data_IF_036525922259
#
_entry.id   IF_036525922259
#
_cell.length_a   1.000
_cell.length_b   1.000
_cell.length_c   1.000
_cell.angle_alpha   90.00
_cell.angle_beta   90.00
_cell.angle_gamma   90.00
#
_symmetry.space_group_name_H-M   'P 1'
#
loop_
_entity.id
_entity.type
_entity.pdbx_description
1 polymer ?
#
# COMPACT_ATOMS: atom_id res chain seq x y z
N UNK A 1 -25.52 0.00 -3.89
CA UNK A 1 -25.23 1.03 -4.06
C UNK A 1 -23.63 1.57 -3.76
N UNK A 2 -23.31 1.37 -2.70
CA UNK A 2 -21.44 1.50 -2.51
C UNK A 2 -20.57 1.99 -3.59
N UNK A 3 -20.80 0.53 -4.75
CA UNK A 3 -19.39 0.76 -5.72
C UNK A 3 -19.24 1.69 -6.36
N UNK A 4 -20.35 2.65 -7.20
CA UNK A 4 -20.48 3.98 -8.11
C UNK A 4 -20.54 4.85 -6.50
N UNK A 5 -20.40 5.19 -5.66
CA UNK A 5 -19.83 5.99 -4.37
C UNK A 5 -18.51 5.85 -4.58
N UNK A 6 -18.61 4.74 -4.42
CA UNK A 6 -16.63 4.83 -3.93
C UNK A 6 -15.65 5.79 -5.01
N UNK A 7 -16.15 4.82 -6.43
CA UNK A 7 -15.55 5.56 -7.57
C UNK A 7 -15.62 7.17 -7.95
N UNK A 8 -16.36 7.45 -7.57
CA UNK A 8 -16.62 9.13 -7.71
C UNK A 8 -15.90 9.79 -6.69
N UNK A 9 -15.74 8.57 -5.70
CA UNK A 9 -14.66 9.58 -4.68
C UNK A 9 -12.88 9.39 -4.98
N UNK A 10 -12.90 8.24 -5.73
CA UNK A 10 -11.76 7.53 -5.73
C UNK A 10 -10.92 8.62 -6.76
N UNK A 11 -12.08 8.98 -8.08
CA UNK A 11 -11.59 9.82 -8.83
C UNK A 11 -11.43 11.46 -8.26
N UNK A 12 -11.56 12.07 -7.04
CA UNK A 12 -10.68 13.04 -6.32
C UNK A 12 -9.22 13.01 -5.89
N UNK A 13 -9.03 11.52 -5.41
CA UNK A 13 -7.38 11.35 -5.41
C UNK A 13 -6.90 11.67 -6.27
N UNK A 14 -5.41 12.80 -5.94
CA UNK A 14 -4.61 13.07 -6.57
C UNK A 14 -3.36 13.08 -6.31
N UNK A 15 -1.94 12.29 -6.94
CA UNK A 15 -1.03 12.73 -6.37
C UNK A 15 -0.94 13.85 -6.95
N UNK A 16 -0.42 14.48 -6.22
CA UNK A 16 0.20 16.13 -6.33
C UNK A 16 1.99 15.78 -6.83
N UNK A 17 2.09 16.89 -7.92
CA UNK A 17 3.51 16.72 -8.78
C UNK A 17 4.44 16.17 -8.26
N UNK A 18 5.16 15.23 -8.84
CA UNK A 18 6.33 14.48 -8.61
C UNK A 18 7.00 14.54 -6.82
N UNK A 19 6.42 13.95 -5.78
CA UNK A 19 6.78 14.04 -4.55
C UNK A 19 7.96 12.95 -4.41
N UNK A 20 9.43 13.32 -4.07
CA UNK A 20 10.38 12.39 -3.83
C UNK A 20 10.08 11.58 -2.64
N UNK A 21 9.09 11.31 -1.45
CA UNK A 21 8.69 11.30 -0.75
C UNK A 21 7.59 10.26 -0.87
N UNK A 22 7.83 8.71 -0.10
CA UNK A 22 6.97 7.85 -0.75
C UNK A 22 6.88 7.43 1.15
N UNK A 23 5.60 6.65 1.51
CA UNK A 23 5.87 5.94 2.75
C UNK A 23 5.43 4.46 2.31
N UNK A 24 6.40 3.40 2.60
CA UNK A 24 6.44 2.55 2.20
C UNK A 24 5.88 1.52 3.82
N UNK A 25 5.02 0.51 3.27
CA UNK A 25 4.36 -0.08 3.97
C UNK A 25 4.88 -1.84 4.31
N UNK A 26 5.52 -2.14 5.28
CA UNK A 26 5.32 -3.52 5.31
C UNK A 26 4.11 -4.41 5.78
N UNK A 27 3.82 -4.94 5.40
CA UNK A 27 2.16 -5.87 5.83
C UNK A 27 1.81 -7.29 5.11
N UNK A 28 0.77 -7.47 5.04
CA UNK A 28 -0.04 -7.94 4.23
C UNK A 28 -0.03 -8.30 2.77
N UNK A 29 0.21 -7.25 1.94
CA UNK A 29 0.33 -6.59 1.19
C UNK A 29 -0.95 -5.69 0.77
N UNK A 30 -1.20 -5.07 -0.67
CA UNK A 30 -1.60 -4.28 -0.35
C UNK A 30 -2.47 -4.65 -1.87
N UNK A 31 -4.06 -4.62 -2.18
CA UNK A 31 -4.89 -4.36 -3.54
C UNK A 31 -4.48 -2.79 -4.01
N UNK A 32 -3.29 -3.08 -5.07
CA UNK A 32 -3.25 -2.01 -6.08
C UNK A 32 -4.32 -1.68 -6.45
N UNK A 33 -5.27 -2.26 -7.19
CA UNK A 33 -6.23 -2.35 -7.74
C UNK A 33 -7.90 -1.41 -7.08
N UNK A 34 -7.14 -1.40 -6.03
CA UNK A 34 -8.51 -0.38 -4.85
C UNK A 34 -8.75 1.12 -5.40
N UNK A 35 -9.38 1.55 -5.87
CA UNK A 35 -9.62 2.64 -6.66
C UNK A 35 -9.16 3.89 -5.70
N UNK A 36 -9.10 3.70 -4.30
CA UNK A 36 -8.11 4.46 -3.09
C UNK A 36 -7.43 4.58 -3.31
N UNK A 37 -6.20 3.12 -3.54
CA UNK A 37 -4.74 3.03 -3.88
C UNK A 37 -4.35 3.01 -4.55
N UNK A 38 -5.18 2.49 -6.18
CA UNK A 38 -4.36 2.45 -7.33
C UNK A 38 -3.72 3.94 -7.94
N UNK A 39 -4.03 4.73 -7.78
CA UNK A 39 -3.24 6.56 -7.79
C UNK A 39 -2.59 6.46 -6.98
N UNK A 40 -1.86 6.24 -6.29
CA UNK A 40 -1.06 6.15 -5.27
C UNK A 40 0.16 4.83 -5.33
N UNK A 41 0.07 4.00 -5.68
CA UNK A 41 0.85 2.70 -6.00
C UNK A 41 0.61 2.26 -6.93
N UNK A 42 2.32 3.16 -7.60
CA UNK A 42 2.62 2.22 -8.64
C UNK A 42 2.81 0.75 -9.13
N UNK A 43 2.82 -0.24 -9.89
CA UNK A 43 3.02 -1.24 -10.11
C UNK A 43 4.66 -1.85 -10.10
N UNK A 44 5.54 -0.37 -10.06
CA UNK A 44 6.97 -0.78 -9.45
C UNK A 44 7.32 -1.13 -8.23
N UNK A 45 6.49 -0.52 -7.56
CA UNK A 45 6.80 -0.28 -6.23
C UNK A 45 5.62 -1.15 -5.23
N UNK A 46 5.28 -2.42 -5.79
CA UNK A 46 4.14 -3.30 -4.89
C UNK A 46 4.77 -4.32 -5.28
N UNK A 47 5.77 -4.86 -3.74
CA UNK A 47 6.64 -5.60 -3.89
C UNK A 47 6.03 -6.82 -3.02
N UNK A 48 6.68 -8.21 -2.94
CA UNK A 48 6.61 -8.94 -1.74
C UNK A 48 8.12 -9.68 -1.49
N UNK A 49 8.25 -9.76 -0.59
CA UNK A 49 9.59 -10.89 -0.23
C UNK A 49 9.52 -12.31 -0.81
N UNK A 50 8.43 -12.83 -0.46
CA UNK A 50 8.34 -13.98 -1.76
C UNK A 50 7.52 -14.52 -2.74
N UNK A 51 7.81 -14.59 -3.98
CA UNK A 51 7.49 -14.13 -5.30
C UNK A 51 6.46 -14.77 -5.17
N UNK A 52 6.29 -16.38 -4.74
CA UNK A 52 4.85 -17.57 -4.57
C UNK A 52 3.59 -17.17 -3.53
N UNK A 53 4.15 -15.68 -3.24
CA UNK A 53 2.71 -15.06 -2.34
C UNK A 53 2.13 -14.23 -3.06
N UNK A 54 3.03 -13.69 -4.25
CA UNK A 54 2.12 -12.27 -4.92
C UNK A 54 2.17 -11.02 -3.83
N UNK A 55 2.26 -10.02 -4.97
CA UNK A 55 2.10 -8.56 -4.01
C UNK A 55 0.83 -7.97 -3.56
N UNK A 56 -0.33 -9.26 -3.91
CA UNK A 56 -1.80 -8.76 -3.41
C UNK A 56 -1.94 -8.87 -1.74
N UNK A 57 -3.07 -8.14 -1.69
CA UNK A 57 -3.52 -8.17 -0.29
C UNK A 57 -4.63 -9.42 -0.60
N UNK A 58 -4.43 -10.21 0.91
CA UNK A 58 -5.47 -11.82 0.84
C UNK A 58 -6.43 -11.78 2.04
N UNK A 59 -7.60 -12.65 2.08
CA UNK A 59 -8.57 -12.41 3.27
C UNK A 59 -7.90 -12.91 4.52
N UNK A 60 -6.69 -13.74 4.27
CA UNK A 60 -5.78 -14.25 5.78
C UNK A 60 -5.51 -13.26 6.26
N UNK A 61 -5.38 -12.03 6.03
CA UNK A 61 -4.94 -10.92 7.04
C UNK A 61 -6.00 -9.77 6.98
N UNK A 62 -7.72 -10.73 6.65
CA UNK A 62 -8.77 -9.54 6.81
C UNK A 62 -8.42 -8.57 5.64
N UNK A 63 -7.57 -8.27 4.51
CA UNK A 63 -7.11 -7.38 4.00
C UNK A 63 -6.64 -5.81 4.78
N UNK A 64 -5.23 -6.40 5.69
CA UNK A 64 -5.10 -5.31 6.97
C UNK A 64 -4.28 -4.72 6.02
N UNK A 65 -3.52 -4.88 5.08
CA UNK A 65 -2.42 -3.77 4.36
C UNK A 65 -3.04 -3.14 3.48
N UNK A 66 -4.12 -2.98 3.12
CA UNK A 66 -4.98 -2.61 2.08
C UNK A 66 -5.49 -1.17 3.05
N UNK A 67 -5.65 -1.94 4.30
CA UNK A 67 -6.38 -0.60 4.88
C UNK A 67 -5.52 0.00 5.76
N UNK A 68 -4.16 -0.41 5.97
CA UNK A 68 -2.76 0.26 6.84
C UNK A 68 -2.43 1.33 5.87
N UNK A 69 -2.50 0.76 3.73
CA UNK A 69 -2.36 1.72 3.09
C UNK A 69 -3.43 2.82 3.14
N UNK A 70 -4.94 2.38 3.18
CA UNK A 70 -5.52 3.71 3.25
C UNK A 70 -4.96 4.57 4.34
N UNK A 71 -5.00 4.57 5.60
CA UNK A 71 -5.12 5.36 7.06
C UNK A 71 -3.58 5.83 6.50
N UNK A 72 -2.45 5.71 5.96
CA UNK A 72 -0.96 5.88 5.57
C UNK A 72 -1.65 6.94 4.14
N UNK A 73 -2.71 6.70 3.83
CA UNK A 73 -2.86 7.83 2.37
C UNK A 73 -3.90 9.31 3.15
N UNK A 74 -4.64 8.82 4.14
CA UNK A 74 -5.95 9.40 3.90
C UNK A 74 -6.41 10.11 5.58
N UNK A 75 -5.24 9.17 6.07
CA UNK A 75 -5.12 9.21 7.33
C UNK A 75 -7.79 8.81 7.53
N UNK A 76 -8.00 9.98 8.65
CA UNK A 76 -9.44 9.97 8.54
C UNK A 76 -10.25 9.81 7.57
N UNK A 77 -10.83 9.09 6.87
CA UNK A 77 -11.37 8.86 5.37
C UNK A 77 -12.62 9.16 5.46
N UNK A 78 -13.41 9.20 6.68
CA UNK A 78 -14.70 9.36 6.77
C UNK A 78 -15.25 11.15 6.32
N UNK A 79 -14.13 12.43 6.98
CA UNK A 79 -14.73 13.68 6.49
C UNK A 79 -14.28 13.65 5.24
N UNK A 80 -13.28 12.99 4.47
CA UNK A 80 -13.09 12.42 2.81
C UNK A 80 -14.39 12.50 2.19
N UNK A 81 -14.50 11.55 2.54
CA UNK A 81 -15.58 10.71 1.96
C UNK A 81 -17.02 11.40 1.84
N UNK A 82 -17.38 12.55 2.62
CA UNK A 82 -18.32 12.97 2.82
C UNK A 82 -18.25 14.30 2.22
N UNK A 83 -17.26 14.84 1.95
CA UNK A 83 -17.12 15.92 1.06
C UNK A 83 -17.04 15.66 -0.18
N UNK A 84 -16.19 17.04 -1.06
CA UNK A 84 -17.10 16.96 -2.51
C UNK A 84 -15.04 17.16 -3.32
N UNK A 85 -14.41 18.05 -2.52
CA UNK A 85 -13.10 18.60 -2.79
C UNK A 85 -11.84 17.44 -3.38
N UNK A 86 -10.98 18.06 -3.98
CA UNK A 86 -10.12 17.08 -4.66
C UNK A 86 -9.34 16.25 -3.27
N UNK A 87 -8.77 15.45 -3.25
CA UNK A 87 -7.78 15.00 -1.98
C UNK A 87 -6.38 15.04 -2.07
N UNK A 88 -5.80 15.49 -2.08
CA UNK A 88 -4.13 15.57 -3.06
C UNK A 88 -3.66 14.79 -2.10
N UNK A 89 -2.90 14.07 -2.44
CA UNK A 89 -1.99 12.73 -1.94
C UNK A 89 -0.24 13.55 -2.24
N UNK A 90 -0.05 14.33 -1.47
CA UNK A 90 1.39 14.22 -1.05
C UNK A 90 2.60 13.36 -0.72
N UNK A 91 2.30 11.96 -0.78
CA UNK A 91 3.48 11.23 -0.87
C UNK A 91 2.73 10.33 -1.85
N UNK A 92 3.36 9.14 -2.26
CA UNK A 92 3.58 7.82 -3.23
C UNK A 92 3.36 6.83 -1.70
N UNK A 93 2.55 5.93 -2.28
CA UNK A 93 2.94 4.29 -1.68
C UNK A 93 4.04 3.50 -1.91
N UNK A 94 4.41 2.91 -1.24
CA UNK A 94 5.23 1.52 -1.51
C UNK A 94 4.60 0.65 -0.86
N UNK A 95 4.77 -0.58 -1.19
CA UNK A 95 4.59 -1.99 -0.48
C UNK A 95 5.39 -3.01 -0.56
N UNK A 96 5.60 -3.19 0.60
CA UNK A 96 6.47 -4.88 1.04
C UNK A 96 5.43 -5.71 1.42
N UNK A 97 4.61 -6.94 0.82
CA UNK A 97 4.24 -8.24 1.61
C UNK A 97 5.13 -8.77 2.40
N UNK A 98 5.07 -9.12 4.07
CA UNK A 98 5.66 -9.15 4.47
C UNK A 98 4.90 -10.62 5.29
N UNK A 99 3.81 -10.39 5.23
CA UNK A 99 3.18 -11.49 5.67
C UNK A 99 3.27 -13.04 5.05
N UNK A 100 2.46 -14.08 5.69
CA UNK A 100 2.63 -15.12 4.55
C UNK A 100 1.14 -15.67 4.76
N UNK A 101 0.61 -16.12 3.14
CA UNK A 101 -0.36 -16.80 3.23
C UNK A 101 -1.09 -17.65 4.24
N UNK A 102 -2.69 -18.20 4.45
CA UNK A 102 -2.63 -18.82 5.44
C UNK A 102 -2.33 -20.42 5.96
N UNK A 103 -1.88 -20.84 4.69
CA UNK A 103 -1.16 -22.42 4.71
C UNK A 103 0.45 -22.40 5.29
N UNK A 104 0.92 -21.00 5.62
CA UNK A 104 2.64 -21.04 5.98
C UNK A 104 2.34 -19.88 6.87
N UNK A 105 3.82 -20.31 7.84
CA UNK A 105 4.26 -19.26 8.98
C UNK A 105 5.68 -18.68 8.41
N UNK A 106 5.76 -17.31 8.86
CA UNK A 106 7.07 -17.21 9.14
C UNK A 106 7.68 -17.44 9.99
N UNK A 107 9.18 -17.59 10.32
CA UNK A 107 9.71 -18.18 11.36
C UNK A 107 10.35 -17.02 12.55
N UNK A 108 9.44 -16.60 13.98
CA UNK A 108 9.70 -15.53 14.67
C UNK A 108 11.08 -15.05 14.60
N UNK A 109 11.88 -15.65 14.46
CA UNK A 109 13.90 -15.42 14.33
C UNK A 109 13.94 -14.73 13.33
N UNK A 110 13.03 -15.08 11.98
CA UNK A 110 13.79 -14.24 10.62
C UNK A 110 13.47 -13.07 10.80
N UNK A 111 12.45 -12.74 11.11
CA UNK A 111 11.68 -11.46 10.97
C UNK A 111 12.63 -10.42 10.97
N UNK A 112 13.72 -10.19 11.44
CA UNK A 112 14.79 -9.33 11.42
C UNK A 112 15.63 -9.52 9.99
N UNK A 113 15.62 -10.30 9.34
CA UNK A 113 15.98 -10.78 8.10
C UNK A 113 14.92 -10.52 6.99
N UNK A 114 13.44 -10.75 7.30
CA UNK A 114 12.44 -10.31 6.20
C UNK A 114 12.16 -8.86 6.09
N UNK A 115 12.32 -8.13 7.22
CA UNK A 115 12.47 -6.61 7.48
C UNK A 115 13.30 -6.08 6.68
N UNK A 116 14.58 -6.60 6.70
CA UNK A 116 15.76 -6.02 6.02
C UNK A 116 15.76 -6.25 4.54
N UNK A 117 15.01 -7.41 3.86
CA UNK A 117 14.99 -7.85 2.54
C UNK A 117 13.93 -7.59 2.18
N UNK A 118 12.65 -6.62 3.11
CA UNK A 118 11.87 -5.86 2.31
C UNK A 118 12.07 -4.80 2.23
N UNK A 119 13.08 -3.81 3.48
CA UNK A 119 13.30 -2.55 3.35
C UNK A 119 14.11 -2.30 2.14
N UNK A 120 15.48 -3.08 1.59
CA UNK A 120 16.02 -3.22 0.37
C UNK A 120 15.39 -3.51 -0.83
N UNK A 121 14.09 -4.51 -1.06
CA UNK A 121 13.52 -3.83 -2.09
C UNK A 121 12.71 -2.62 -2.49
N UNK A 122 12.41 -1.92 -1.72
CA UNK A 122 12.08 -0.77 -2.39
C UNK A 122 13.53 0.40 -2.23
N UNK A 123 13.92 0.21 -1.16
CA UNK A 123 15.93 0.89 -1.65
C UNK A 123 15.95 0.79 -3.34
N UNK A 124 16.18 -0.69 -3.61
CA UNK A 124 16.60 -1.04 -4.91
C UNK A 124 15.72 -0.60 -6.14
N UNK A 125 14.72 -0.65 -6.00
CA UNK A 125 13.39 -0.39 -6.71
C UNK A 125 13.88 1.42 -6.96
N UNK A 126 14.23 1.90 -5.76
CA UNK A 126 14.23 3.71 -5.91
C UNK A 126 15.54 3.84 -5.30
N UNK A 127 16.31 3.94 -5.27
CA UNK A 127 17.79 4.22 -4.39
C UNK A 127 17.67 5.77 -3.66
N UNK A 128 17.02 6.95 -4.60
CA UNK A 128 17.04 8.32 -4.16
C UNK A 128 15.90 8.73 -3.63
N UNK A 129 15.43 7.63 -3.12
CA UNK A 129 13.73 7.92 -2.84
C UNK A 129 13.65 8.45 -1.61
N UNK A 130 13.25 9.48 -1.33
CA UNK A 130 13.04 9.84 0.40
C UNK A 130 12.05 8.93 1.20
N UNK A 131 11.89 8.39 2.24
CA UNK A 131 11.13 7.39 3.27
C UNK A 131 10.97 8.10 4.24
#
# INVERSE_FOLDING_TARGET
>A
RGAKGLERRASRARQTASTDIAVCILDSGVRRTHPLIEPALAVEDWHTVKPAWGSDDTPAWSGHGTRMAGVGLYGDLVPLLVGGDPVPLPFRLESVRILPPEDEANDPELYGSITAEAIARAEVQAPERRR
#
